data_IF_434447066839
#
_entry.id   IF_434447066839
#
_cell.length_a   1.000
_cell.length_b   1.000
_cell.length_c   1.000
_cell.angle_alpha   90.00
_cell.angle_beta   90.00
_cell.angle_gamma   90.00
#
_symmetry.space_group_name_H-M   'P 1'
#
loop_
_entity.id
_entity.type
_entity.pdbx_description
1 polymer ?
#
# COMPACT_ATOMS: atom_id res chain seq x y z
N UNK A 1 8.75 24.21 17.02
CA UNK A 1 9.56 24.36 15.56
C UNK A 1 9.21 23.29 14.74
N UNK A 2 8.10 23.40 14.24
CA UNK A 2 7.47 22.13 13.00
C UNK A 2 8.27 21.89 12.05
N UNK A 3 8.63 20.81 12.15
CA UNK A 3 9.47 19.90 10.63
C UNK A 3 8.06 19.40 10.19
N UNK A 4 7.33 19.78 9.60
CA UNK A 4 7.01 18.80 8.64
C UNK A 4 7.11 18.66 7.56
N UNK A 5 7.67 17.40 8.16
CA UNK A 5 8.38 16.24 6.83
C UNK A 5 7.47 16.39 6.03
N UNK A 6 7.80 16.82 4.30
CA UNK A 6 7.54 16.92 3.46
C UNK A 6 7.38 14.89 2.91
N UNK A 7 6.88 14.52 3.38
CA UNK A 7 6.16 12.93 2.51
C UNK A 7 5.68 13.42 1.24
N UNK A 8 6.29 13.58 0.25
CA UNK A 8 5.80 13.37 -1.36
C UNK A 8 5.12 12.17 -0.82
N UNK A 9 3.88 12.15 -0.95
CA UNK A 9 2.71 10.85 -1.34
C UNK A 9 3.42 9.82 -2.11
N UNK A 10 4.13 9.04 -1.38
CA UNK A 10 4.57 8.00 -1.80
C UNK A 10 3.29 6.96 -2.83
N UNK A 11 3.75 7.03 -4.25
CA UNK A 11 2.32 6.62 -4.93
C UNK A 11 2.07 5.18 -4.39
N UNK A 12 0.63 5.07 -4.37
CA UNK A 12 0.34 3.48 -4.21
C UNK A 12 0.76 2.64 -4.85
N UNK A 13 1.22 2.61 -6.25
CA UNK A 13 1.46 1.70 -6.55
C UNK A 13 3.40 1.52 -6.17
N UNK A 14 4.28 2.14 -5.77
CA UNK A 14 5.34 2.00 -5.07
C UNK A 14 5.17 1.25 -4.09
N UNK A 15 4.41 1.31 -2.80
CA UNK A 15 3.91 0.62 -1.75
C UNK A 15 3.10 -0.64 -2.35
N UNK A 16 2.81 -1.37 -3.42
CA UNK A 16 2.09 -2.16 -3.44
C UNK A 16 3.52 -2.97 -4.75
N UNK A 17 3.77 -2.61 -5.25
CA UNK A 17 5.36 -2.95 -5.89
C UNK A 17 6.00 -3.68 -4.92
N UNK A 18 6.32 -2.73 -3.30
CA UNK A 18 7.27 -3.15 -2.03
C UNK A 18 6.67 -4.18 -1.37
N UNK A 19 5.20 -4.35 -1.24
CA UNK A 19 4.88 -5.45 -0.70
C UNK A 19 4.73 -6.88 -1.44
N UNK A 20 4.70 -6.86 -2.61
CA UNK A 20 4.92 -8.16 -4.15
C UNK A 20 6.37 -8.35 -3.90
N UNK A 21 7.54 -7.36 -3.99
CA UNK A 21 8.71 -8.26 -3.83
C UNK A 21 8.56 -9.04 -2.44
N UNK A 22 8.66 -8.06 -1.20
CA UNK A 22 8.80 -8.51 -0.08
C UNK A 22 7.72 -9.98 0.41
N UNK A 23 6.96 -9.83 -0.40
CA UNK A 23 5.72 -11.10 0.14
C UNK A 23 5.35 -11.02 1.25
N UNK A 24 5.02 -10.09 1.68
CA UNK A 24 5.10 -9.60 3.29
C UNK A 24 4.33 -7.95 3.14
N UNK A 25 3.43 -7.75 4.40
CA UNK A 25 2.68 -6.49 4.41
C UNK A 25 2.98 -6.24 6.24
N UNK A 26 4.34 -5.16 6.22
CA UNK A 26 4.19 -5.04 7.38
C UNK A 26 3.25 -3.51 7.91
N UNK A 27 3.50 -3.54 9.37
CA UNK A 27 2.82 -2.30 10.12
C UNK A 27 3.09 -0.73 9.08
N UNK A 28 4.42 -0.52 9.24
CA UNK A 28 5.00 0.65 8.34
C UNK A 28 3.84 0.38 6.19
N UNK A 29 4.14 -0.85 5.84
CA UNK A 29 3.19 -0.78 4.38
C UNK A 29 1.53 -0.67 4.92
N UNK A 30 1.49 -1.24 5.52
CA UNK A 30 -0.19 -0.90 6.36
C UNK A 30 -0.61 0.58 6.11
N UNK A 31 0.41 1.29 6.83
CA UNK A 31 0.09 2.93 7.57
C UNK A 31 0.59 3.63 6.19
N UNK A 32 1.32 3.35 5.18
CA UNK A 32 1.82 3.85 3.88
C UNK A 32 0.74 3.61 3.18
N UNK A 33 -0.70 2.44 2.82
CA UNK A 33 -1.23 2.12 1.81
C UNK A 33 -2.72 2.92 2.57
N UNK A 34 -2.73 2.81 4.09
CA UNK A 34 -3.63 3.42 4.13
C UNK A 34 -4.17 5.26 3.98
N UNK A 35 -2.48 5.89 4.35
CA UNK A 35 -1.91 7.13 4.12
C UNK A 35 -2.53 7.34 2.49
N UNK A 36 -2.00 6.79 1.77
CA UNK A 36 -2.18 6.81 0.10
C UNK A 36 -3.85 7.06 -0.43
N UNK A 37 -4.51 5.89 0.62
CA UNK A 37 -5.90 5.21 -0.21
C UNK A 37 -6.09 6.88 0.60
N UNK A 38 -6.27 7.08 1.64
CA UNK A 38 -7.31 8.32 2.24
C UNK A 38 -6.79 9.62 1.71
N UNK A 39 -5.72 9.76 1.18
CA UNK A 39 -5.41 11.07 0.21
C UNK A 39 -5.82 10.81 -1.30
N UNK A 40 -6.66 10.33 -1.77
CA UNK A 40 -7.25 10.22 -2.83
C UNK A 40 -9.06 10.77 -2.90
N UNK A 41 -9.12 11.28 -3.41
CA UNK A 41 -10.93 11.33 -3.63
C UNK A 41 -11.91 10.32 -4.55
N UNK A 42 -10.50 10.01 -5.00
CA UNK A 42 -11.37 8.27 -6.01
C UNK A 42 -9.88 7.62 -6.25
N UNK A 43 -10.43 6.19 -6.31
CA UNK A 43 -9.41 4.88 -7.12
C UNK A 43 -9.74 4.69 -8.39
N UNK A 44 -8.85 4.97 -9.52
CA UNK A 44 -8.82 4.86 -10.43
C UNK A 44 -8.75 3.25 -10.95
N UNK A 45 -9.37 2.27 -12.30
CA UNK A 45 -9.86 0.98 -12.26
C UNK A 45 -7.92 0.52 -12.29
N UNK A 46 -6.94 0.89 -12.92
CA UNK A 46 -5.47 0.45 -12.35
C UNK A 46 -5.48 -0.16 -11.00
N UNK A 47 -5.73 1.09 -10.56
CA UNK A 47 -4.95 1.31 -9.23
C UNK A 47 -6.39 0.06 -7.86
N UNK A 48 -7.61 -0.39 -8.08
CA UNK A 48 -8.29 -1.17 -7.78
C UNK A 48 -8.30 -2.41 -8.36
N UNK A 49 -7.87 -2.55 -9.68
CA UNK A 49 -7.22 -3.76 -10.13
C UNK A 49 -5.75 -4.66 -9.32
N UNK A 50 -4.57 -3.81 -8.95
CA UNK A 50 -3.74 -3.67 -8.49
C UNK A 50 -3.97 -4.24 -6.68
N UNK A 51 -4.91 -3.16 -6.08
CA UNK A 51 -4.98 -3.62 -4.42
C UNK A 51 -5.61 -4.98 -4.64
N UNK A 52 -6.74 -5.17 -5.59
CA UNK A 52 -7.45 -6.64 -5.70
C UNK A 52 -6.73 -7.73 -5.85
N UNK A 53 -5.39 -7.31 -6.55
CA UNK A 53 -4.63 -8.48 -6.61
C UNK A 53 -3.73 -8.82 -5.55
N UNK A 54 -3.18 -7.70 -4.76
CA UNK A 54 -2.40 -7.70 -3.19
C UNK A 54 -3.81 -8.34 -2.05
N UNK A 55 -5.10 -8.63 -2.29
CA UNK A 55 -5.96 -8.90 -1.70
C UNK A 55 -5.95 -10.42 -1.97
N UNK A 56 -6.19 -10.77 -3.43
CA UNK A 56 -6.04 -12.14 -3.69
C UNK A 56 -4.97 -12.72 -3.16
N UNK A 57 -4.11 -12.16 -3.01
CA UNK A 57 -2.37 -12.85 -3.12
C UNK A 57 -2.73 -13.24 -1.44
N UNK A 58 -3.36 -12.20 -0.84
CA UNK A 58 -3.45 -12.44 0.78
C UNK A 58 -4.31 -13.67 0.98
N UNK A 59 -5.50 -14.09 0.34
CA UNK A 59 -6.42 -15.12 0.45
C UNK A 59 -5.37 -16.19 0.51
N UNK A 60 -5.09 -16.14 -0.53
CA UNK A 60 -4.21 -17.32 -1.09
C UNK A 60 -3.11 -17.50 -0.35
N UNK A 61 -2.91 -16.98 0.71
CA UNK A 61 -1.19 -16.77 1.80
C UNK A 61 0.01 -16.93 0.84
N UNK A 62 -0.14 -16.15 -0.33
CA UNK A 62 0.89 -15.98 -1.37
C UNK A 62 1.78 -14.58 -0.63
N UNK A 63 1.54 -13.54 0.01
CA UNK A 63 1.54 -12.60 0.96
C UNK A 63 1.54 -12.63 2.54
N UNK A 64 1.95 -12.42 3.49
CA UNK A 64 1.70 -12.82 4.83
C UNK A 64 1.42 -11.36 5.43
N UNK A 65 0.77 -11.32 6.29
CA UNK A 65 0.86 -9.60 7.32
C UNK A 65 1.65 -10.10 8.33
N UNK A 66 2.11 -9.09 8.37
CA UNK A 66 3.32 -9.33 9.87
C UNK A 66 3.74 -7.95 9.93
N UNK A 67 3.55 -8.47 11.54
CA UNK A 67 3.67 -7.17 12.43
C UNK A 67 5.33 -6.34 12.13
#
# INVERSE_FOLDING_TARGET
MLTTATSSPMQLETVLEHIFAIRRITRQDQQLLMSALLSKEDLNEQERLQISRVFDALQRGLIKVVD
#
